data_IF_822160991458
#
_entry.id   IF_822160991458
#
_cell.length_a   1.000
_cell.length_b   1.000
_cell.length_c   1.000
_cell.angle_alpha   90.00
_cell.angle_beta   90.00
_cell.angle_gamma   90.00
#
_symmetry.space_group_name_H-M   'P 1'
#
loop_
_entity.id
_entity.type
_entity.pdbx_description
1 polymer ?
#
# COMPACT_ATOMS: atom_id res chain seq x y z
N UNK A 1 16.72 8.48 -36.69
CA UNK A 1 15.08 9.23 -35.99
C UNK A 1 15.42 8.92 -34.61
N UNK A 2 15.71 10.33 -34.28
CA UNK A 2 15.08 10.08 -32.47
C UNK A 2 13.88 9.92 -32.11
N UNK A 3 13.72 8.94 -31.54
CA UNK A 3 12.11 8.79 -31.12
C UNK A 3 12.01 9.49 -30.00
N UNK A 4 11.40 10.37 -29.86
CA UNK A 4 11.07 11.84 -28.85
C UNK A 4 10.86 10.90 -27.92
N UNK A 5 11.21 9.83 -26.68
CA UNK A 5 10.68 9.64 -25.68
C UNK A 5 9.77 10.79 -24.96
N UNK A 6 8.27 11.02 -24.68
CA UNK A 6 7.69 12.13 -23.82
C UNK A 6 7.31 11.07 -22.52
N UNK A 7 8.11 11.52 -21.63
CA UNK A 7 7.74 10.93 -19.77
C UNK A 7 6.20 10.29 -20.24
N UNK A 8 5.73 11.20 -19.96
CA UNK A 8 4.09 10.66 -19.59
C UNK A 8 3.18 11.27 -20.67
N UNK A 9 2.38 10.09 -20.94
CA UNK A 9 1.34 10.71 -22.24
C UNK A 9 -0.28 10.82 -21.01
N UNK A 10 -0.67 11.66 -21.04
CA UNK A 10 -1.55 12.10 -19.66
C UNK A 10 -2.40 12.24 -20.63
N UNK A 11 -3.69 11.17 -21.23
CA UNK A 11 -4.91 12.03 -21.92
C UNK A 11 -5.51 12.24 -20.69
N UNK A 12 -6.82 13.20 -21.33
CA UNK A 12 -8.09 13.43 -19.98
C UNK A 12 -8.92 12.65 -19.45
N UNK A 13 -8.87 11.40 -20.38
CA UNK A 13 -9.53 9.73 -19.46
C UNK A 13 -8.96 9.32 -18.51
N UNK A 14 -7.42 9.70 -18.46
CA UNK A 14 -6.08 8.79 -18.02
C UNK A 14 -6.48 9.75 -16.55
N UNK A 15 -6.40 11.06 -16.43
CA UNK A 15 -6.50 11.87 -15.42
C UNK A 15 -8.02 11.92 -14.78
N UNK A 16 -9.11 11.23 -15.39
CA UNK A 16 -10.33 11.44 -14.79
C UNK A 16 -10.36 9.89 -14.03
N UNK A 17 -10.04 9.06 -14.82
CA UNK A 17 -9.55 7.94 -13.85
C UNK A 17 -8.57 7.71 -12.54
N UNK A 18 -7.55 8.46 -12.87
CA UNK A 18 -6.65 8.73 -11.89
C UNK A 18 -7.37 9.52 -10.34
N UNK A 19 -8.07 10.95 -10.81
CA UNK A 19 -9.04 11.31 -9.62
C UNK A 19 -9.78 10.28 -9.39
N UNK A 20 -10.45 9.67 -9.67
CA UNK A 20 -11.93 8.17 -9.76
C UNK A 20 -10.61 7.67 -8.15
N UNK A 21 -9.70 6.90 -8.77
CA UNK A 21 -8.96 6.02 -7.92
C UNK A 21 -8.64 6.85 -6.26
N UNK A 22 -7.48 8.09 -6.81
CA UNK A 22 -7.44 9.21 -5.57
C UNK A 22 -8.85 9.34 -5.06
N UNK A 23 -9.68 9.36 -5.57
CA UNK A 23 -11.23 9.81 -4.68
C UNK A 23 -11.16 8.86 -3.80
N UNK A 24 -11.24 7.68 -4.25
CA UNK A 24 -11.80 6.12 -3.67
C UNK A 24 -10.99 5.80 -2.69
N UNK A 25 -9.67 6.02 -2.39
CA UNK A 25 -8.82 5.72 -1.91
C UNK A 25 -8.60 6.39 -0.94
N UNK A 26 -8.32 8.05 -0.89
CA UNK A 26 -8.81 8.68 0.31
C UNK A 26 -10.62 8.74 0.87
N UNK A 27 -11.41 8.60 -0.01
CA UNK A 27 -12.85 8.29 0.62
C UNK A 27 -12.91 6.84 1.29
N UNK A 28 -11.95 5.66 1.58
CA UNK A 28 -11.91 5.03 1.95
C UNK A 28 -11.06 4.62 3.25
N UNK A 29 -9.62 5.82 3.21
CA UNK A 29 -8.94 5.83 4.17
C UNK A 29 -9.99 6.87 5.35
N UNK A 30 -10.58 7.87 4.85
CA UNK A 30 -11.47 8.69 5.48
C UNK A 30 -12.70 7.87 6.34
N UNK A 31 -13.33 7.28 5.13
CA UNK A 31 -14.49 6.25 6.10
C UNK A 31 -14.27 5.61 7.13
N UNK A 32 -12.69 4.79 6.98
CA UNK A 32 -11.99 3.95 7.91
C UNK A 32 -11.96 4.66 9.09
N UNK A 33 -11.04 6.10 9.04
CA UNK A 33 -10.77 6.85 10.16
C UNK A 33 -11.56 7.44 10.79
N UNK A 34 -13.06 7.77 10.51
CA UNK A 34 -14.06 8.29 11.14
C UNK A 34 -14.68 7.15 11.73
N UNK A 35 -15.30 5.97 11.23
CA UNK A 35 -16.04 5.05 11.45
C UNK A 35 -14.63 4.39 13.00
N UNK A 36 -13.63 3.97 12.88
CA UNK A 36 -12.26 3.60 13.67
C UNK A 36 -12.48 4.91 14.84
N UNK A 37 -12.37 6.21 14.70
CA UNK A 37 -12.90 6.99 15.74
C UNK A 37 -14.20 6.71 16.42
N UNK A 38 -15.21 6.48 15.92
CA UNK A 38 -16.13 6.36 16.75
C UNK A 38 -16.25 5.52 17.45
N UNK A 39 -15.61 3.97 17.14
CA UNK A 39 -15.75 2.50 17.41
C UNK A 39 -14.30 2.27 18.19
N UNK A 40 -13.39 2.75 18.30
CA UNK A 40 -11.78 2.62 18.92
C UNK A 40 -11.26 3.61 19.52
N UNK A 41 -11.86 5.05 19.02
CA UNK A 41 -10.82 5.98 19.63
C UNK A 41 -10.47 6.36 20.76
N UNK A 42 -11.19 5.49 21.98
CA UNK A 42 -10.63 5.77 23.62
C UNK A 42 -9.63 4.86 23.53
N UNK A 43 -9.46 3.74 22.92
CA UNK A 43 -7.96 3.17 22.63
C UNK A 43 -7.01 3.22 21.81
N UNK A 44 -7.18 3.52 21.00
CA UNK A 44 -6.14 3.90 19.67
C UNK A 44 -5.94 5.30 19.58
N UNK A 45 -4.86 5.88 19.29
CA UNK A 45 -4.39 7.10 18.82
C UNK A 45 -4.57 7.17 17.22
N UNK A 46 -4.69 8.95 16.91
CA UNK A 46 -4.89 9.32 15.79
C UNK A 46 -4.28 8.31 14.76
N UNK A 47 -2.54 8.51 14.91
CA UNK A 47 -1.35 7.44 13.92
C UNK A 47 -2.10 6.16 13.91
N UNK A 48 -2.76 5.54 14.97
CA UNK A 48 -2.80 4.19 14.93
C UNK A 48 -3.97 3.73 13.84
N UNK A 49 -5.11 4.36 14.11
CA UNK A 49 -6.58 4.51 13.38
C UNK A 49 -6.07 4.88 11.48
N UNK A 50 -5.19 5.58 11.91
CA UNK A 50 -4.55 6.51 10.11
C UNK A 50 -3.60 4.94 9.68
N UNK A 51 -2.70 4.38 10.32
CA UNK A 51 -1.66 3.42 9.60
C UNK A 51 -2.63 2.30 9.39
N UNK A 52 -3.57 1.84 10.30
CA UNK A 52 -4.88 0.79 10.39
C UNK A 52 -5.67 1.06 8.74
N UNK A 53 -6.01 2.36 8.85
CA UNK A 53 -6.74 2.75 7.57
C UNK A 53 -6.26 2.89 6.31
N UNK A 54 -5.11 2.82 6.16
CA UNK A 54 -3.72 3.08 5.29
C UNK A 54 -3.62 1.33 4.83
N UNK A 55 -3.33 0.65 6.01
CA UNK A 55 -3.37 -0.75 5.72
C UNK A 55 -4.15 -1.16 5.15
N UNK A 56 -5.57 -1.52 5.43
CA UNK A 56 -7.03 -1.77 4.85
C UNK A 56 -7.22 -1.00 3.56
N UNK A 57 -6.73 0.03 2.85
CA UNK A 57 -7.06 0.61 2.19
C UNK A 57 -6.12 -0.13 0.57
N UNK A 58 -4.62 -0.06 1.48
CA UNK A 58 -3.50 -0.97 0.23
C UNK A 58 -4.17 -2.69 -0.05
N UNK A 59 -4.78 -2.77 1.00
CA UNK A 59 -4.68 -4.49 0.77
C UNK A 59 -6.07 -4.36 0.20
N UNK A 60 -7.25 -3.80 0.24
CA UNK A 60 -8.07 -4.16 -0.61
C UNK A 60 -8.26 -3.31 -1.77
N UNK A 61 -7.23 -2.36 -2.23
CA UNK A 61 -6.67 -2.01 -3.64
C UNK A 61 -6.12 -3.70 -4.31
N UNK A 62 -5.13 -4.06 -3.51
CA UNK A 62 -4.68 -5.14 -4.58
C UNK A 62 -5.35 -6.42 -4.58
N UNK A 63 -6.44 -6.62 -3.71
CA UNK A 63 -7.40 -7.57 -4.02
C UNK A 63 -8.30 -7.16 -4.93
N UNK A 64 -8.28 -5.67 -5.30
CA UNK A 64 -9.30 -5.20 -6.42
C UNK A 64 -8.39 -5.67 -7.42
N UNK A 65 -6.94 -5.35 -7.84
CA UNK A 65 -6.09 -5.20 -8.92
C UNK A 65 -5.70 -6.96 -9.29
N UNK A 66 -5.93 -7.81 -8.24
CA UNK A 66 -5.78 -8.99 -8.50
C UNK A 66 -6.81 -9.51 -9.19
N UNK A 67 -7.89 -9.07 -8.30
CA UNK A 67 -9.35 -9.95 -8.99
C UNK A 67 -10.20 -9.39 -10.52
N UNK A 68 -9.44 -8.09 -10.88
CA UNK A 68 -9.98 -7.75 -12.22
C UNK A 68 -9.75 -8.36 -13.28
N UNK A 69 -8.18 -9.29 -13.44
CA UNK A 69 -8.02 -10.02 -14.53
C UNK A 69 -9.03 -11.48 -14.82
N UNK A 70 -9.23 -12.23 -13.63
CA UNK A 70 -10.45 -13.04 -13.72
C UNK A 70 -11.82 -12.34 -14.29
N UNK A 71 -12.08 -10.93 -13.56
CA UNK A 71 -13.26 -10.64 -13.76
C UNK A 71 -13.74 -10.16 -15.22
N UNK A 72 -12.51 -9.51 -15.68
CA UNK A 72 -12.36 -9.22 -17.12
C UNK A 72 -12.44 -10.23 -18.52
N UNK A 73 -12.61 -11.79 -17.80
CA UNK A 73 -12.53 -13.14 -18.61
C UNK A 73 -14.42 -13.14 -18.42
N UNK A 74 -14.86 -12.95 -17.43
CA UNK A 74 -16.75 -13.27 -17.49
C UNK A 74 -16.92 -12.01 -17.70
N UNK A 75 -16.36 -10.95 -17.58
CA UNK A 75 -17.54 -9.68 -18.40
C UNK A 75 -16.71 -8.62 -18.57
N UNK A 76 -16.85 -8.68 -19.74
CA UNK A 76 -16.33 -7.28 -20.73
C UNK A 76 -16.22 -5.63 -19.55
N UNK A 77 -17.05 -5.70 -18.98
CA UNK A 77 -17.32 -4.46 -18.03
C UNK A 77 -15.73 -3.93 -17.26
N UNK A 78 -15.38 -4.90 -17.07
CA UNK A 78 -14.13 -5.06 -16.40
C UNK A 78 -13.25 -4.74 -16.99
N UNK A 79 -12.76 -4.63 -18.67
CA UNK A 79 -12.11 -4.14 -19.25
C UNK A 79 -11.53 -2.51 -19.53
N UNK A 80 -12.30 -1.72 -18.83
CA UNK A 80 -11.83 -0.34 -18.42
C UNK A 80 -10.96 -0.05 -17.46
N UNK A 81 -11.47 -1.16 -16.48
CA UNK A 81 -10.51 -1.56 -15.06
C UNK A 81 -9.33 -1.86 -15.49
N UNK A 82 -9.14 -3.06 -16.17
CA UNK A 82 -7.78 -3.83 -16.68
C UNK A 82 -7.05 -2.99 -17.57
N UNK A 83 -7.55 -2.47 -18.48
CA UNK A 83 -6.60 -1.41 -19.23
C UNK A 83 -5.87 -0.58 -18.12
N UNK A 84 -6.42 0.35 -17.58
CA UNK A 84 -5.57 0.93 -16.38
C UNK A 84 -5.24 0.46 -15.09
N UNK A 85 -5.05 -0.91 -15.18
CA UNK A 85 -4.47 -1.33 -13.75
C UNK A 85 -3.31 -1.09 -13.41
N UNK A 86 -2.06 -0.37 -13.94
CA UNK A 86 -0.73 0.59 -14.26
C UNK A 86 -1.39 1.38 -12.97
N UNK A 87 -2.15 2.20 -13.31
CA UNK A 87 -2.83 3.13 -12.24
C UNK A 87 -3.22 2.83 -11.29
N UNK A 88 -3.74 1.69 -11.06
CA UNK A 88 -4.31 1.16 -9.89
C UNK A 88 -2.99 0.53 -8.86
N UNK A 89 -2.16 -0.21 -9.93
CA UNK A 89 -1.04 -1.26 -9.18
C UNK A 89 -0.40 0.65 -8.41
N UNK A 90 0.47 1.50 -9.05
CA UNK A 90 1.25 2.35 -8.65
C UNK A 90 -0.01 3.21 -7.34
N UNK A 91 -1.04 3.38 -7.03
CA UNK A 91 -2.04 3.92 -6.48
C UNK A 91 -1.99 3.00 -4.76
N UNK A 92 -2.10 1.91 -4.86
CA UNK A 92 -1.85 0.80 -4.06
C UNK A 92 -0.59 1.19 -3.68
N UNK A 93 0.45 1.14 -4.47
CA UNK A 93 2.02 1.16 -3.33
C UNK A 93 2.24 2.31 -3.23
N UNK A 94 1.68 3.63 -3.36
CA UNK A 94 1.65 4.69 -2.74
C UNK A 94 1.07 4.40 -1.14
N UNK A 95 -0.24 4.25 -1.04
CA UNK A 95 -0.96 3.65 -0.34
C UNK A 95 0.16 3.00 0.76
N UNK A 96 0.46 1.99 0.52
CA UNK A 96 1.11 1.02 1.26
C UNK A 96 2.70 1.40 1.66
N UNK A 97 3.36 2.50 0.88
CA UNK A 97 4.30 3.07 1.49
C UNK A 97 4.27 4.14 2.45
N UNK A 98 2.75 4.96 2.60
CA UNK A 98 2.30 5.67 3.92
C UNK A 98 2.37 4.74 4.86
N UNK A 99 0.89 3.98 4.37
CA UNK A 99 1.33 2.81 5.75
C UNK A 99 2.59 2.58 6.41
N UNK A 100 3.74 2.08 5.74
CA UNK A 100 4.92 1.86 5.81
C UNK A 100 5.58 2.72 6.57
N UNK A 101 5.49 3.79 6.04
CA UNK A 101 6.29 5.35 6.07
C UNK A 101 5.88 5.63 7.83
N UNK A 102 4.63 5.89 7.88
CA UNK A 102 3.62 6.05 9.40
C UNK A 102 3.74 4.87 9.90
N UNK A 103 3.78 3.67 10.31
CA UNK A 103 4.10 2.81 11.14
C UNK A 103 5.61 2.62 11.44
N UNK A 104 6.66 2.55 10.56
CA UNK A 104 7.77 2.98 11.12
C UNK A 104 8.15 4.31 11.84
N UNK A 105 7.85 5.32 11.49
CA UNK A 105 7.57 6.46 12.09
C UNK A 105 7.23 6.56 13.83
N UNK A 106 6.00 5.69 13.48
CA UNK A 106 4.75 5.34 15.04
C UNK A 106 5.67 4.90 15.99
N UNK A 107 5.70 3.93 15.38
CA UNK A 107 6.24 2.40 16.28
C UNK A 107 7.86 2.00 16.46
N UNK A 108 8.89 3.12 15.81
CA UNK A 108 10.01 2.75 16.07
C UNK A 108 11.04 4.05 16.21
N UNK A 109 10.37 5.11 15.65
CA UNK A 109 10.65 6.76 15.73
C UNK A 109 11.36 7.08 16.99
N UNK A 110 11.19 6.82 18.43
CA UNK A 110 11.99 7.06 19.37
C UNK A 110 12.10 5.66 20.17
N UNK A 111 12.57 4.86 19.61
CA UNK A 111 13.54 3.81 19.96
C UNK A 111 15.28 4.13 19.56
N UNK A 112 16.38 3.50 20.32
CA UNK A 112 17.56 3.97 20.68
C UNK A 112 18.44 3.32 19.42
N UNK A 113 17.60 2.61 18.13
CA UNK A 113 18.28 2.31 17.12
C UNK A 113 17.80 2.77 16.16
N UNK A 114 18.07 2.91 15.08
CA UNK A 114 17.84 4.07 13.39
C UNK A 114 16.52 2.87 13.22
N UNK A 115 15.02 3.44 12.99
CA UNK A 115 13.99 3.04 12.55
C UNK A 115 14.41 1.96 11.19
N UNK A 116 14.90 2.28 10.59
CA UNK A 116 14.89 1.03 9.29
C UNK A 116 15.63 -0.35 9.69
N UNK A 117 16.79 -0.17 10.20
CA UNK A 117 17.64 -1.33 11.22
C UNK A 117 16.65 -1.77 11.93
N UNK A 118 15.73 -1.06 12.85
CA UNK A 118 14.87 -1.38 13.85
C UNK A 118 13.93 -2.64 12.98
N UNK A 119 13.02 -1.87 12.08
CA UNK A 119 11.89 -2.99 10.95
C UNK A 119 13.17 -4.27 10.99
N UNK A 120 14.29 -4.17 10.31
CA UNK A 120 15.31 -5.24 9.45
C UNK A 120 15.51 -6.28 10.51
N UNK A 121 15.61 -5.82 11.94
CA UNK A 121 16.13 -6.36 12.78
C UNK A 121 15.20 -6.83 13.95
N UNK A 122 14.29 -7.13 13.77
CA UNK A 122 12.96 -7.11 14.45
C UNK A 122 12.98 -6.86 16.07
N UNK A 123 11.75 -6.66 16.41
CA UNK A 123 11.52 -6.76 17.86
C UNK A 123 12.21 -7.09 18.78
N UNK A 124 11.89 -6.88 20.12
CA UNK A 124 12.39 -8.09 21.20
C UNK A 124 12.19 -8.96 21.90
N UNK A 125 11.00 -9.45 20.95
CA UNK A 125 10.27 -10.61 20.77
C UNK A 125 10.55 -11.63 19.68
N UNK A 126 11.20 -10.66 18.52
CA UNK A 126 11.58 -11.72 17.23
C UNK A 126 12.92 -12.18 17.38
N UNK A 127 13.80 -11.44 18.29
CA UNK A 127 15.51 -12.09 17.98
C UNK A 127 15.53 -12.44 18.55
N UNK A 128 15.11 -14.07 19.20
CA UNK A 128 15.43 -15.29 20.07
C UNK A 128 14.82 -16.60 18.58
N UNK A 129 15.46 -17.03 18.92
CA UNK A 129 16.22 -18.60 18.09
C UNK A 129 15.10 -19.56 18.99
N UNK A 130 13.99 -19.22 19.77
CA UNK A 130 13.10 -19.85 20.10
C UNK A 130 11.90 -18.77 20.55
N UNK A 131 10.51 -19.09 19.65
CA UNK A 131 9.80 -18.28 20.01
C UNK A 131 8.80 -18.44 20.88
N UNK A 132 9.13 -17.52 22.26
CA UNK A 132 8.39 -17.70 22.97
C UNK A 132 7.27 -17.08 23.21
N UNK A 133 6.47 -17.96 22.26
CA UNK A 133 4.95 -17.13 22.49
C UNK A 133 3.95 -17.27 21.42
N UNK A 134 3.52 -18.32 20.67
CA UNK A 134 2.54 -18.36 19.46
C UNK A 134 3.06 -17.52 18.70
N UNK A 135 2.21 -17.49 17.75
CA UNK A 135 1.92 -16.49 16.14
C UNK A 135 2.58 -14.93 16.40
N UNK A 136 2.94 -14.43 18.08
CA UNK A 136 3.44 -13.48 17.97
C UNK A 136 4.76 -13.54 17.92
N UNK A 137 5.59 -14.18 17.64
CA UNK A 137 7.05 -13.90 17.15
C UNK A 137 7.39 -14.43 15.68
N UNK A 138 6.23 -14.02 15.16
CA UNK A 138 6.55 -13.64 13.62
C UNK A 138 6.93 -12.38 13.41
N UNK A 139 7.96 -12.41 12.85
CA UNK A 139 8.83 -11.19 12.16
C UNK A 139 7.99 -10.63 11.20
N UNK A 140 6.73 -10.32 10.87
CA UNK A 140 6.23 -9.64 10.01
C UNK A 140 6.54 -7.98 9.74
N UNK A 141 7.31 -7.54 10.16
CA UNK A 141 8.03 -6.35 10.22
C UNK A 141 9.15 -7.03 8.40
N UNK A 142 9.87 -7.75 8.65
CA UNK A 142 10.42 -8.02 7.64
C UNK A 142 9.74 -8.45 6.48
N UNK A 143 8.61 -9.58 6.50
CA UNK A 143 7.84 -9.44 5.23
C UNK A 143 7.24 -8.49 5.01
N UNK A 144 7.12 -7.68 5.56
CA UNK A 144 6.16 -6.47 5.42
C UNK A 144 7.11 -5.26 4.17
N UNK A 145 8.34 -5.46 4.55
CA UNK A 145 9.70 -4.73 3.78
C UNK A 145 9.55 -5.22 2.41
N UNK A 146 10.48 -6.48 2.28
CA UNK A 146 10.19 -7.54 1.26
C UNK A 146 8.70 -7.39 0.76
N UNK A 147 7.75 -7.45 0.75
CA UNK A 147 6.47 -7.37 -0.15
C UNK A 147 6.77 -5.68 -0.14
N UNK A 148 6.94 -4.43 0.15
CA UNK A 148 7.18 -3.12 -0.35
C UNK A 148 8.11 -3.24 -0.84
N UNK A 149 9.11 -3.87 -1.12
CA UNK A 149 10.25 -3.68 -2.27
C UNK A 149 9.69 -4.42 -3.17
N UNK A 150 9.18 -5.32 -3.39
CA UNK A 150 7.85 -5.82 -4.45
C UNK A 150 7.14 -5.05 -5.15
N UNK A 151 6.27 -4.56 -4.55
CA UNK A 151 5.25 -3.77 -4.48
C UNK A 151 6.18 -2.21 -5.14
N UNK A 152 7.24 -1.95 -5.03
CA UNK A 152 7.92 -0.46 -5.48
C UNK A 152 8.91 -1.14 -6.33
N UNK A 153 8.72 -2.04 -7.05
CA UNK A 153 10.16 -2.61 -8.24
C UNK A 153 8.34 -2.89 -9.33
N UNK A 154 6.87 -3.36 -8.97
CA UNK A 154 6.35 -3.50 -10.04
C UNK A 154 5.78 -1.61 -10.55
N UNK A 155 5.57 -1.15 -9.29
CA UNK A 155 5.17 0.26 -9.58
C UNK A 155 6.22 1.18 -10.69
N UNK A 156 7.74 0.60 -9.84
CA UNK A 156 8.55 1.50 -10.62
C UNK A 156 8.62 1.00 -12.37
N UNK A 157 8.86 0.09 -12.62
CA UNK A 157 8.69 -0.48 -14.20
C UNK A 157 6.93 -0.45 -14.33
N UNK A 158 5.85 0.10 -14.23
CA UNK A 158 4.74 0.54 -14.78
C UNK A 158 4.94 1.15 -15.68
N UNK A 159 6.10 2.60 -15.85
CA UNK A 159 5.75 3.69 -16.16
C UNK A 159 5.85 3.50 -17.38
N UNK A 160 4.62 4.35 -18.15
CA UNK A 160 4.50 4.49 -19.62
C UNK A 160 6.08 4.31 -20.47
N UNK A 161 7.34 5.29 -19.89
CA UNK A 161 8.77 4.88 -20.24
C UNK A 161 9.00 3.75 -20.86
N UNK A 162 8.58 2.43 -19.87
CA UNK A 162 9.22 1.19 -20.55
C UNK A 162 8.59 0.53 -21.86
N UNK A 163 7.18 1.44 -22.27
CA UNK A 163 7.03 0.48 -23.19
C UNK A 163 6.79 2.06 -24.73
#
# INVERSE_FOLDING_TARGET
>A
MSVGYKAIQWSRHKRVYDLAIAGAAVGSIALFFVIGKGVWGEGNSDPQIAIRALGVTAIVLLHVILAIGPLARLDRRFLALLFNRRHLGVTMFLVALAHAGLSTLYYHGFGDVNPLVSVLSGGPGERGVVPSGGLGGIAFEVYGAAALLILFVMAATSHDFWL
#
